data_IF_643157894547
#
_entry.id   IF_643157894547
#
_cell.length_a   1.000
_cell.length_b   1.000
_cell.length_c   1.000
_cell.angle_alpha   90.00
_cell.angle_beta   90.00
_cell.angle_gamma   90.00
#
_symmetry.space_group_name_H-M   'P 1'
#
loop_
_entity.id
_entity.type
_entity.pdbx_description
1 polymer ?
#
# COMPACT_ATOMS: atom_id res chain seq x y z
N UNK A 1 -10.57 15.30 0.26
CA UNK A 1 -9.76 14.40 -0.62
C UNK A 1 -10.30 12.58 0.24
N UNK A 2 -10.20 11.77 -0.19
CA UNK A 2 -10.49 10.83 0.36
C UNK A 2 -9.34 10.02 0.93
N UNK A 3 -9.37 10.21 2.12
CA UNK A 3 -7.95 9.78 3.24
C UNK A 3 -7.47 8.24 3.17
N UNK A 4 -6.15 7.86 2.86
CA UNK A 4 -5.72 6.50 3.23
C UNK A 4 -6.08 5.85 4.47
N UNK A 5 -6.92 4.36 4.80
CA UNK A 5 -7.23 4.12 6.01
C UNK A 5 -5.94 3.12 6.48
N UNK A 6 -5.67 3.42 7.56
CA UNK A 6 -4.87 2.72 8.41
C UNK A 6 -5.51 1.34 8.87
N UNK A 7 -4.86 -0.09 8.21
CA UNK A 7 -5.66 -1.27 8.35
C UNK A 7 -4.51 -2.13 8.82
N UNK A 8 -4.54 -3.70 9.37
CA UNK A 8 -3.66 -4.61 9.36
C UNK A 8 -4.11 -5.86 9.28
N UNK A 9 -3.19 -5.58 7.50
CA UNK A 9 -3.50 -6.91 6.44
C UNK A 9 -3.11 -8.21 7.46
N UNK A 10 -4.29 -9.43 7.12
CA UNK A 10 -4.39 -9.99 8.32
C UNK A 10 -3.94 -11.96 7.23
N UNK A 11 -2.80 -11.36 6.05
CA UNK A 11 -2.22 -12.04 5.32
C UNK A 11 -1.14 -11.77 5.01
N UNK A 12 -0.05 -13.41 4.40
CA UNK A 12 0.99 -13.22 4.33
C UNK A 12 1.43 -11.99 3.93
N UNK A 13 2.86 -11.60 3.56
CA UNK A 13 3.47 -10.21 2.59
C UNK A 13 5.23 -10.69 3.41
N UNK A 14 5.68 -9.72 2.47
CA UNK A 14 7.50 -9.74 2.55
C UNK A 14 7.89 -9.04 3.84
N UNK A 15 6.68 -8.27 4.65
CA UNK A 15 6.70 -7.53 5.87
C UNK A 15 7.22 -8.35 6.79
N UNK A 16 6.53 -9.60 6.47
CA UNK A 16 6.84 -10.50 7.61
C UNK A 16 8.48 -10.73 8.02
N UNK A 17 9.38 -10.57 6.79
CA UNK A 17 10.51 -10.45 6.79
C UNK A 17 11.16 -9.67 7.08
N UNK A 18 11.21 -8.87 6.20
CA UNK A 18 11.40 -6.89 6.55
C UNK A 18 11.20 -6.19 7.95
N UNK A 19 10.10 -6.29 8.16
CA UNK A 19 9.81 -5.95 9.65
C UNK A 19 10.56 -6.86 10.78
N UNK A 20 9.79 -7.99 10.53
CA UNK A 20 9.87 -9.14 11.62
C UNK A 20 11.19 -10.03 11.86
N UNK A 21 12.03 -10.19 10.58
CA UNK A 21 13.33 -10.93 10.69
C UNK A 21 14.23 -9.31 10.77
N UNK A 22 14.52 -8.87 9.83
CA UNK A 22 15.42 -7.80 9.22
C UNK A 22 15.54 -6.20 10.45
N UNK A 23 14.23 -6.53 10.95
CA UNK A 23 14.08 -4.96 11.97
C UNK A 23 13.29 -3.69 10.92
N UNK A 24 13.26 -4.13 9.98
CA UNK A 24 13.77 -2.54 9.06
C UNK A 24 11.50 -2.35 9.04
N UNK A 25 11.75 -0.67 9.38
CA UNK A 25 10.12 -0.25 9.60
C UNK A 25 9.42 -0.19 8.58
N UNK A 26 8.40 -1.37 8.29
CA UNK A 26 7.66 -1.45 6.66
C UNK A 26 6.13 -1.23 6.87
N UNK A 27 5.82 -0.49 5.95
CA UNK A 27 4.34 -0.14 5.87
C UNK A 27 3.79 -1.16 4.42
N UNK A 28 2.43 -1.58 4.44
CA UNK A 28 1.95 -2.07 3.30
C UNK A 28 0.75 -0.91 2.86
N UNK A 29 1.24 -0.31 1.40
CA UNK A 29 0.13 0.72 0.89
C UNK A 29 -0.64 -0.10 -0.40
N UNK A 30 -1.31 0.40 -0.95
CA UNK A 30 -1.89 -0.47 -2.13
C UNK A 30 -3.51 0.07 -2.34
N UNK A 31 -4.42 0.37 -3.61
CA UNK A 31 -5.10 0.09 -3.63
C UNK A 31 -5.96 -1.21 -3.83
N UNK A 32 -7.48 -1.30 -3.44
CA UNK A 32 -8.37 -2.59 -3.59
C UNK A 32 -8.41 -3.17 -2.02
N UNK A 33 -9.42 -4.08 -2.32
CA UNK A 33 -9.62 -4.97 -1.08
C UNK A 33 -9.66 -6.31 -1.10
N UNK A 34 -8.17 -6.46 -0.05
CA UNK A 34 -7.58 -7.42 0.10
C UNK A 34 -8.41 -8.61 0.27
N UNK A 35 -9.62 -8.91 0.70
CA UNK A 35 -10.52 -9.77 1.07
C UNK A 35 -10.91 -10.40 -0.75
N UNK A 36 -10.73 -9.70 -1.49
CA UNK A 36 -10.81 -10.00 -2.73
C UNK A 36 -9.39 -11.20 -3.48
N UNK A 37 -8.20 -10.54 -2.98
CA UNK A 37 -7.29 -11.20 -3.22
C UNK A 37 -6.85 -13.28 -3.37
N UNK A 38 -6.76 -13.72 -4.70
CA UNK A 38 -6.84 -14.85 -5.06
C UNK A 38 -8.27 -15.85 -5.13
N UNK A 39 -9.40 -14.28 -5.23
CA UNK A 39 -10.51 -15.22 -5.53
C UNK A 39 -11.26 -14.81 -6.78
N UNK A 40 -12.71 -16.11 -7.46
CA UNK A 40 -12.61 -15.44 -8.80
C UNK A 40 -12.96 -14.07 -8.76
N UNK A 41 -12.95 -13.13 -10.23
CA UNK A 41 -13.07 -12.28 -10.00
C UNK A 41 -12.94 -11.11 -9.58
N UNK A 42 -11.63 -10.96 -8.76
CA UNK A 42 -10.79 -10.24 -8.12
C UNK A 42 -11.15 -8.86 -8.88
N UNK A 43 -10.93 -7.82 -8.14
CA UNK A 43 -11.20 -6.78 -8.80
C UNK A 43 -10.55 -5.47 -8.18
N UNK A 44 -10.41 -4.29 -8.71
CA UNK A 44 -9.99 -2.76 -8.25
C UNK A 44 -10.56 -2.00 -8.82
N UNK A 45 -10.98 -0.63 -7.83
CA UNK A 45 -11.54 0.32 -8.44
C UNK A 45 -10.60 1.13 -8.76
N UNK A 46 -10.91 1.62 -10.42
CA UNK A 46 -9.90 2.25 -11.33
C UNK A 46 -9.32 3.85 -10.32
N UNK A 47 -10.27 4.65 -9.71
CA UNK A 47 -10.38 5.94 -8.81
C UNK A 47 -9.51 5.29 -7.86
N UNK A 48 -9.49 3.99 -7.20
CA UNK A 48 -8.75 4.12 -6.07
C UNK A 48 -7.16 3.60 -6.57
N UNK A 49 -7.13 3.36 -7.94
CA UNK A 49 -5.47 3.11 -8.71
C UNK A 49 -5.20 4.62 -8.70
N UNK A 50 -5.64 5.23 -9.58
CA UNK A 50 -5.39 6.79 -9.50
C UNK A 50 -4.84 7.18 -8.58
N UNK A 51 -5.68 6.87 -7.37
CA UNK A 51 -5.63 7.97 -5.86
C UNK A 51 -4.19 7.28 -5.62
N UNK A 52 -4.00 5.88 -5.55
CA UNK A 52 -2.72 5.25 -5.09
C UNK A 52 -1.66 5.77 -5.67
N UNK A 53 -1.34 6.05 -7.35
CA UNK A 53 -0.41 6.70 -7.88
C UNK A 53 -0.08 8.09 -7.20
N UNK A 54 -1.09 8.97 -6.50
CA UNK A 54 -0.55 10.33 -5.60
C UNK A 54 0.27 9.76 -4.78
N UNK A 55 -0.53 8.60 -3.90
CA UNK A 55 -0.01 8.62 -3.02
C UNK A 55 1.59 8.10 -2.84
N UNK A 56 1.97 7.12 -4.07
CA UNK A 56 3.13 6.28 -4.05
C UNK A 56 3.77 7.69 -4.46
N UNK A 57 3.89 8.52 -5.46
CA UNK A 57 4.21 10.35 -5.68
C UNK A 57 4.77 10.66 -4.17
N UNK A 58 3.90 11.29 -3.24
CA UNK A 58 4.03 11.47 -2.30
C UNK A 58 5.22 10.92 -1.66
N UNK A 59 4.81 9.85 -1.19
CA UNK A 59 6.00 8.70 -0.44
C UNK A 59 7.25 9.06 -0.82
N UNK A 60 6.93 8.69 -2.58
CA UNK A 60 8.76 9.01 -3.01
C UNK A 60 9.19 10.62 -2.78
N UNK A 61 8.26 11.26 -2.81
CA UNK A 61 8.77 12.87 -2.71
C UNK A 61 9.07 13.15 -1.75
N UNK A 62 8.61 13.02 -0.46
CA UNK A 62 8.74 13.05 1.12
C UNK A 62 10.18 12.01 1.48
N UNK A 63 10.00 10.75 0.70
CA UNK A 63 11.74 9.94 1.66
C UNK A 63 12.80 10.70 0.85
N UNK A 64 12.63 10.78 -0.47
CA UNK A 64 14.03 11.44 -1.47
C UNK A 64 14.12 12.85 -1.49
N UNK A 65 12.75 13.96 -0.15
CA UNK A 65 13.22 15.34 -0.34
C UNK A 65 13.06 15.96 -1.80
N UNK A 66 12.21 15.18 -2.68
CA UNK A 66 12.01 15.70 -4.01
C UNK A 66 11.35 17.04 -4.14
N UNK A 67 11.06 18.00 -3.21
CA UNK A 67 10.54 18.94 -3.30
C UNK A 67 11.68 20.41 -3.75
N UNK A 68 11.50 20.31 -5.22
CA UNK A 68 11.59 21.43 -5.98
C UNK A 68 10.68 22.33 -6.28
#
# INVERSE_FOLDING_TARGET
>A
MPQASKVVWRFGTDGSYTAGIAGIPTIGYGPGDERLAHKPCENVSIDQVIMAVDGYLNLAKNIFNLNG
#
